data_IF_774002900543
#
_entry.id   IF_774002900543
#
_cell.length_a   1.000
_cell.length_b   1.000
_cell.length_c   1.000
_cell.angle_alpha   90.00
_cell.angle_beta   90.00
_cell.angle_gamma   90.00
#
_symmetry.space_group_name_H-M   'P 1'
#
loop_
_entity.id
_entity.type
_entity.pdbx_description
1 polymer ?
#
# COMPACT_ATOMS: atom_id res chain seq x y z
N UNK A 1 -3.38 -32.17 -1.16
CA UNK A 1 -4.05 -31.57 -1.00
C UNK A 1 -3.43 -30.70 -0.91
N UNK A 2 -3.51 -30.73 -1.24
CA UNK A 2 -3.38 -29.83 -1.10
C UNK A 2 -3.24 -28.78 -0.99
N UNK A 3 -3.04 -28.25 -1.32
CA UNK A 3 -3.19 -27.85 -1.68
C UNK A 3 -3.55 -26.62 -1.78
N UNK A 4 -3.63 -26.52 -1.79
CA UNK A 4 -4.21 -25.56 -1.53
C UNK A 4 -4.14 -24.74 -1.62
N UNK A 5 -4.81 -24.22 -1.47
CA UNK A 5 -4.88 -22.86 -1.33
C UNK A 5 -3.55 -22.71 -0.87
N UNK A 6 -3.31 -22.55 -1.15
CA UNK A 6 -2.63 -22.17 -0.88
C UNK A 6 -1.95 -20.52 -1.27
N UNK A 7 -2.12 -19.96 -2.26
CA UNK A 7 -2.08 -18.11 -2.54
C UNK A 7 -2.33 -17.39 -1.50
N UNK A 8 -3.51 -17.66 -1.07
CA UNK A 8 -3.73 -16.87 -0.10
C UNK A 8 -2.81 -16.96 1.43
N UNK A 9 -2.47 -17.83 1.76
CA UNK A 9 -1.07 -17.84 2.52
C UNK A 9 0.04 -17.91 2.29
N UNK A 10 0.45 -17.38 0.87
CA UNK A 10 1.81 -17.17 0.68
C UNK A 10 2.00 -16.07 1.22
N UNK A 11 2.98 -16.09 2.47
CA UNK A 11 3.92 -14.38 2.67
C UNK A 11 4.37 -14.08 1.86
N UNK A 12 5.05 -12.49 1.75
CA UNK A 12 6.17 -12.20 1.01
C UNK A 12 5.46 -11.54 0.33
N UNK A 13 4.37 -12.22 -0.80
CA UNK A 13 3.89 -11.39 -1.91
C UNK A 13 3.44 -10.05 -1.66
N UNK A 14 3.84 -9.03 -2.72
CA UNK A 14 3.58 -7.39 -2.63
C UNK A 14 1.92 -6.97 -2.21
N UNK A 15 1.08 -8.01 -2.67
CA UNK A 15 0.04 -7.93 -2.42
C UNK A 15 -0.71 -8.55 -1.49
N UNK A 16 -0.20 -9.30 -0.55
CA UNK A 16 -0.60 -10.00 1.37
C UNK A 16 -0.09 -8.37 1.81
N UNK A 17 0.86 -7.66 1.89
CA UNK A 17 1.44 -6.44 2.66
C UNK A 17 0.28 -5.19 1.84
N UNK A 18 -0.12 -5.09 0.83
CA UNK A 18 -0.42 -3.74 0.28
C UNK A 18 -1.92 -3.88 0.59
N UNK A 19 -2.46 -5.01 1.05
CA UNK A 19 -4.15 -5.53 1.28
C UNK A 19 -4.36 -4.80 2.60
N UNK A 20 -4.24 -5.24 3.77
CA UNK A 20 -3.88 -4.59 4.37
C UNK A 20 -3.90 -3.45 5.07
N UNK A 21 -2.81 -2.53 4.05
CA UNK A 21 -2.44 -0.80 3.89
C UNK A 21 -3.30 -0.65 3.41
N UNK A 22 -4.11 -1.38 2.27
CA UNK A 22 -5.55 -0.57 1.99
C UNK A 22 -6.64 -0.41 2.68
N UNK A 23 -6.81 -1.46 3.54
CA UNK A 23 -7.93 -1.42 4.54
C UNK A 23 -7.90 -0.33 5.69
N UNK A 24 -6.20 -0.02 5.98
CA UNK A 24 -5.91 0.48 7.00
C UNK A 24 -5.86 2.07 6.62
N UNK A 25 -5.89 2.16 4.97
CA UNK A 25 -6.05 3.76 4.55
C UNK A 25 -7.56 3.97 4.70
N UNK A 26 -8.29 3.07 3.92
CA UNK A 26 -9.73 3.24 3.65
C UNK A 26 -10.92 3.59 5.18
N UNK A 27 -9.76 3.21 6.43
CA UNK A 27 -10.06 3.16 7.89
C UNK A 27 -10.19 4.76 8.60
N UNK A 28 -8.88 5.35 7.49
CA UNK A 28 -8.74 6.80 7.41
C UNK A 28 -9.62 7.27 6.84
N UNK A 29 -10.62 7.40 6.01
CA UNK A 29 -10.76 7.94 5.31
C UNK A 29 -10.48 8.05 4.10
N UNK A 30 -9.58 7.66 3.57
CA UNK A 30 -9.21 7.60 1.99
C UNK A 30 -9.76 6.57 1.38
N UNK A 31 -9.92 6.75 0.12
CA UNK A 31 -10.27 6.20 -1.01
C UNK A 31 -8.98 5.06 -1.89
N UNK A 32 -8.74 3.82 -0.98
CA UNK A 32 -7.81 3.16 -1.03
C UNK A 32 -8.28 1.55 -1.91
N UNK A 33 -7.39 1.18 -2.96
CA UNK A 33 -8.04 -0.20 -3.63
C UNK A 33 -6.46 -0.75 -3.93
N UNK A 34 -6.52 -2.05 -3.78
CA UNK A 34 -4.89 -2.41 -4.58
C UNK A 34 -5.39 -3.16 -6.34
N UNK A 35 -4.30 -2.51 -6.81
CA UNK A 35 -4.76 -2.12 -7.90
C UNK A 35 -3.24 -2.46 -8.86
N UNK A 36 -3.69 -2.96 -10.39
CA UNK A 36 -2.21 -3.49 -11.16
C UNK A 36 -2.93 -2.99 -12.76
N UNK A 37 -1.88 -2.17 -13.40
CA UNK A 37 -1.62 -1.82 -14.57
C UNK A 37 -1.38 -3.10 -15.16
N UNK A 38 -1.87 -3.78 -16.23
CA UNK A 38 -1.49 -4.96 -16.96
C UNK A 38 -0.55 -5.89 -16.39
N UNK A 39 0.69 -6.38 -16.93
CA UNK A 39 1.03 -7.31 -16.36
C UNK A 39 2.48 -6.17 -15.19
N UNK A 40 2.19 -5.22 -15.01
CA UNK A 40 2.81 -4.47 -13.94
C UNK A 40 3.02 -4.98 -11.94
N UNK A 41 3.28 -4.41 -11.27
CA UNK A 41 3.12 -4.87 -10.06
C UNK A 41 1.90 -4.16 -9.36
N UNK A 42 1.80 -4.90 -8.58
CA UNK A 42 0.38 -4.56 -8.02
C UNK A 42 0.93 -3.04 -6.71
N UNK A 43 -0.27 -2.20 -6.62
CA UNK A 43 -0.09 -1.42 -6.04
C UNK A 43 -1.51 -1.25 -5.48
N UNK A 44 -0.75 0.50 -4.57
CA UNK A 44 -2.30 0.52 -3.76
C UNK A 44 -2.75 2.19 -4.05
N UNK A 45 -3.41 2.17 -4.89
CA UNK A 45 -3.72 3.75 -5.01
C UNK A 45 -4.50 4.23 -4.45
N UNK A 46 -3.81 5.44 -3.74
CA UNK A 46 -4.70 6.03 -2.42
C UNK A 46 -4.99 7.21 -2.97
N UNK A 47 -6.54 7.88 -2.42
CA UNK A 47 -6.71 9.01 -2.97
C UNK A 47 -7.79 10.26 -2.06
N UNK A 48 -7.11 11.42 -2.29
CA UNK A 48 -8.29 12.01 -1.03
C UNK A 48 -9.52 12.48 -1.15
N UNK A 49 -10.59 11.93 -0.49
CA UNK A 49 -12.05 11.90 -0.78
C UNK A 49 -12.28 13.71 -1.10
N UNK A 50 -11.48 14.19 -0.29
CA UNK A 50 -11.83 16.15 -0.10
C UNK A 50 -11.24 16.78 -1.21
N UNK A 51 -9.86 15.72 -1.86
CA UNK A 51 -9.12 16.34 -2.81
C UNK A 51 -8.74 15.84 -3.83
N UNK A 52 -9.46 15.00 -4.51
CA UNK A 52 -9.02 13.67 -5.48
C UNK A 52 -7.66 14.23 -6.23
N UNK A 53 -7.63 15.36 -6.31
CA UNK A 53 -6.18 15.20 -7.05
C UNK A 53 -5.27 14.76 -6.28
N UNK A 54 -5.34 15.08 -5.27
CA UNK A 54 -3.91 14.57 -4.04
C UNK A 54 -4.55 12.85 -4.62
N UNK A 55 -3.66 11.95 -5.02
CA UNK A 55 -3.41 10.79 -5.63
C UNK A 55 -2.06 10.53 -5.40
N UNK A 56 -1.63 9.01 -4.94
CA UNK A 56 -0.59 8.46 -5.04
C UNK A 56 -0.61 7.15 -4.89
N UNK A 57 0.50 6.63 -5.45
CA UNK A 57 0.21 5.02 -5.54
C UNK A 57 1.68 4.57 -4.61
N UNK A 58 1.09 3.10 -3.92
CA UNK A 58 1.67 3.12 -3.25
C UNK A 58 2.62 1.51 -3.44
N UNK A 59 3.82 1.22 -3.10
CA UNK A 59 4.07 -0.43 -3.74
C UNK A 59 5.06 -0.72 -2.76
N UNK A 60 4.78 -2.12 -2.88
CA UNK A 60 5.64 -2.71 -1.73
C UNK A 60 6.24 -4.02 -2.51
N UNK A 61 8.04 -3.38 -2.09
CA UNK A 61 9.24 -4.52 -2.62
C UNK A 61 10.40 -4.58 -1.47
N UNK A 62 10.99 -5.68 -1.80
CA UNK A 62 11.83 -5.63 -0.80
C UNK A 62 12.88 -5.32 -0.89
N UNK A 63 14.02 -5.02 0.16
CA UNK A 63 15.21 -4.38 -0.13
C UNK A 63 15.91 -5.23 1.32
N UNK A 64 17.36 -5.52 1.08
CA UNK A 64 17.70 -6.57 2.43
C UNK A 64 17.08 -7.10 2.69
N UNK A 65 16.02 -7.77 2.30
CA UNK A 65 15.65 -9.38 2.46
C UNK A 65 14.15 -8.89 3.62
N UNK A 66 14.15 -7.64 3.65
CA UNK A 66 12.79 -7.18 4.04
C UNK A 66 12.07 -6.71 3.25
N UNK A 67 10.51 -6.86 3.60
CA UNK A 67 9.45 -5.82 2.39
C UNK A 67 9.27 -4.17 3.19
N UNK A 68 9.08 -3.70 2.42
CA UNK A 68 9.08 -2.13 3.03
C UNK A 68 8.00 -1.29 1.94
N UNK A 69 7.42 -0.64 2.55
CA UNK A 69 6.24 0.26 1.52
C UNK A 69 6.91 1.47 0.65
N UNK A 70 7.05 1.81 -0.65
CA UNK A 70 7.26 2.61 -1.03
C UNK A 70 6.63 3.73 -2.32
N UNK A 71 6.63 5.16 -1.72
CA UNK A 71 6.15 5.88 -2.72
C UNK A 71 6.71 5.90 -4.38
N UNK A 72 5.76 6.23 -5.31
CA UNK A 72 6.02 5.92 -6.19
C UNK A 72 7.38 6.61 -7.23
N UNK A 73 7.84 7.49 -6.44
CA UNK A 73 9.24 8.29 -6.75
C UNK A 73 10.59 7.17 -5.73
N UNK A 74 9.76 5.94 -5.52
CA UNK A 74 10.96 5.31 -5.44
C UNK A 74 12.03 5.87 -3.33
N UNK A 75 10.91 6.59 -2.76
CA UNK A 75 11.29 6.36 -1.28
C UNK A 75 10.71 5.58 -0.59
N UNK A 76 11.14 5.55 0.36
CA UNK A 76 10.72 4.24 1.60
C UNK A 76 9.60 4.76 2.34
N UNK A 77 8.69 4.19 2.61
CA UNK A 77 7.78 4.79 3.56
C UNK A 77 8.04 4.03 4.87
N UNK A 78 8.14 2.94 5.06
CA UNK A 78 7.84 2.40 6.23
C UNK A 78 8.32 0.81 6.12
N UNK A 79 8.53 -0.57 7.11
CA UNK A 79 8.47 -1.88 6.90
C UNK A 79 6.81 -2.34 6.49
N UNK A 80 7.03 -3.13 5.45
CA UNK A 80 5.74 -3.68 5.51
C UNK A 80 5.30 -4.41 6.67
N UNK A 81 5.73 -4.75 7.56
CA UNK A 81 4.54 -5.34 8.65
C UNK A 81 3.85 -4.05 9.66
N UNK A 82 4.58 -2.47 9.72
CA UNK A 82 3.87 -1.94 10.46
C UNK A 82 2.94 -1.23 9.15
N UNK A 83 2.15 -1.61 9.22
CA UNK A 83 0.94 -1.24 8.47
C UNK A 83 0.06 0.11 9.40
N UNK A 84 -0.08 0.17 10.28
CA UNK A 84 -0.92 1.44 10.82
C UNK A 84 0.60 2.63 11.11
N UNK A 85 2.06 2.49 10.90
CA UNK A 85 3.04 3.32 11.03
C UNK A 85 3.00 3.90 9.28
N UNK A 86 2.77 3.28 8.54
CA UNK A 86 2.95 2.92 7.31
C UNK A 86 1.68 4.29 6.98
N UNK A 87 0.37 3.78 6.94
CA UNK A 87 -0.80 4.51 7.20
C UNK A 87 -0.66 6.22 7.23
N UNK A 88 -0.32 5.65 8.90
CA UNK A 88 0.18 7.30 9.32
C UNK A 88 0.76 8.28 8.23
N UNK A 89 1.93 7.51 7.92
CA UNK A 89 2.69 8.60 7.24
C UNK A 89 2.41 8.88 5.60
N UNK A 90 1.25 7.88 5.31
CA UNK A 90 0.98 8.35 3.88
C UNK A 90 -0.58 9.30 4.04
N UNK A 91 -1.29 9.28 5.52
CA UNK A 91 -2.39 10.17 5.66
C UNK A 91 -2.09 11.17 5.62
N UNK A 92 -0.43 11.46 6.53
CA UNK A 92 0.17 13.01 6.62
C UNK A 92 0.29 13.69 5.48
N UNK A 93 1.09 12.92 4.55
CA UNK A 93 1.17 12.98 3.18
C UNK A 93 0.46 13.86 2.39
N UNK A 94 -0.96 12.75 2.58
CA UNK A 94 -1.95 13.46 1.56
C UNK A 94 -2.73 14.38 2.09
N UNK A 95 -2.94 14.30 3.11
CA UNK A 95 -4.08 15.80 4.16
C UNK A 95 -3.11 17.23 4.12
N UNK A 96 -2.09 17.24 4.28
CA UNK A 96 -1.38 18.13 4.52
C UNK A 96 -0.56 18.70 3.44
N UNK A 97 -0.94 17.86 2.27
CA UNK A 97 -1.06 18.78 0.56
C UNK A 97 -2.28 19.12 0.59
N UNK A 98 -3.57 19.09 1.38
CA UNK A 98 -4.92 19.49 1.52
C UNK A 98 -5.04 20.84 2.03
N UNK A 99 -4.07 21.09 2.85
CA UNK A 99 -4.21 22.25 3.60
C UNK A 99 -3.90 23.52 2.71
#
# INVERSE_FOLDING_TARGET
>A
MIGTMPNASIPGTARSYLEPLAEALGKRGFLASVTRIGDGPSFVEVINRDAPDLAESIFAAQTGGEWWFWWSWAERIAPAQEIESAAGRIAHVLASAAA
#
